data_IF_722556826447
#
_entry.id   IF_722556826447
#
_cell.length_a   1.000
_cell.length_b   1.000
_cell.length_c   1.000
_cell.angle_alpha   90.00
_cell.angle_beta   90.00
_cell.angle_gamma   90.00
#
_symmetry.space_group_name_H-M   'P 1'
#
loop_
_entity.id
_entity.type
_entity.pdbx_description
1 polymer ?
#
# COMPACT_ATOMS: atom_id res chain seq x y z
N UNK A 1 12.81 2.68 10.07
CA UNK A 1 12.39 3.53 9.08
C UNK A 1 10.64 2.85 8.54
N UNK A 2 9.46 3.32 9.10
CA UNK A 2 8.27 3.10 8.56
C UNK A 2 7.98 4.03 7.33
N UNK A 3 7.80 3.98 6.39
CA UNK A 3 7.25 4.68 4.88
C UNK A 3 5.41 4.27 5.49
N UNK A 4 5.36 5.51 4.89
CA UNK A 4 3.49 5.34 4.66
C UNK A 4 3.20 5.85 3.48
N UNK A 5 2.44 5.50 2.64
CA UNK A 5 1.93 5.94 1.43
C UNK A 5 0.41 5.66 1.47
N UNK A 6 -0.31 7.25 1.29
CA UNK A 6 -1.53 7.24 1.46
C UNK A 6 -2.24 6.62 0.18
N UNK A 7 -2.78 5.83 -0.39
CA UNK A 7 -3.21 5.59 -1.71
C UNK A 7 -4.75 5.68 -1.48
N UNK A 8 -5.54 6.56 -0.82
CA UNK A 8 -6.66 7.09 -1.22
C UNK A 8 -7.24 7.53 0.31
N UNK A 9 -8.68 7.73 0.52
CA UNK A 9 -9.52 8.13 1.46
C UNK A 9 -10.82 7.46 1.62
N UNK A 10 -11.26 6.40 2.76
CA UNK A 10 -11.99 5.80 2.85
C UNK A 10 -13.31 6.86 2.70
N UNK A 11 -14.64 6.09 1.67
CA UNK A 11 -15.75 6.48 1.71
C UNK A 11 -16.43 6.98 2.75
N UNK A 12 -17.62 7.61 3.00
CA UNK A 12 -18.23 8.26 4.00
C UNK A 12 -18.63 6.74 4.97
N UNK A 13 -18.78 6.55 6.05
CA UNK A 13 -19.14 5.22 6.69
C UNK A 13 -18.83 4.01 6.71
N UNK A 14 -17.84 3.59 5.87
CA UNK A 14 -16.91 3.02 6.03
C UNK A 14 -15.32 3.08 7.04
N UNK A 15 -15.66 2.22 7.65
CA UNK A 15 -15.16 2.10 9.35
C UNK A 15 -13.36 1.51 8.90
N UNK A 16 -12.19 1.71 9.61
CA UNK A 16 -10.87 0.87 9.67
C UNK A 16 -11.45 -0.81 10.07
N UNK A 17 -12.23 -1.15 10.53
CA UNK A 17 -12.61 -2.61 10.58
C UNK A 17 -13.00 -3.13 9.46
N UNK A 18 -13.63 -2.20 8.83
CA UNK A 18 -14.59 -2.68 7.35
C UNK A 18 -13.51 -3.10 6.37
N UNK A 19 -12.43 -2.21 6.56
CA UNK A 19 -11.12 -2.51 6.11
C UNK A 19 -10.26 -3.08 6.23
N UNK A 20 -9.92 -3.90 7.87
CA UNK A 20 -9.43 -4.84 8.29
C UNK A 20 -10.30 -6.10 7.74
N UNK A 21 -11.63 -6.41 8.17
CA UNK A 21 -12.06 -7.06 7.52
C UNK A 21 -12.08 -8.03 5.93
N UNK A 22 -12.01 -6.71 5.00
CA UNK A 22 -12.00 -7.28 3.81
C UNK A 22 -10.56 -7.73 3.39
N UNK A 23 -9.58 -7.11 4.40
CA UNK A 23 -7.74 -7.38 4.24
C UNK A 23 -7.45 -8.80 4.45
N UNK A 24 -8.16 -9.50 5.56
CA UNK A 24 -8.27 -10.90 6.42
C UNK A 24 -8.90 -11.60 5.20
N UNK A 25 -9.68 -11.36 4.12
CA UNK A 25 -9.89 -12.51 3.08
C UNK A 25 -8.87 -12.37 1.89
N UNK A 26 -8.01 -11.51 2.26
CA UNK A 26 -6.72 -11.73 0.62
C UNK A 26 -6.11 -12.44 1.02
N UNK A 27 -6.00 -13.58 0.58
CA UNK A 27 -4.90 -14.89 0.70
C UNK A 27 -3.44 -14.78 0.54
N UNK A 28 -2.98 -15.16 2.37
CA UNK A 28 -1.94 -14.89 2.21
C UNK A 28 -1.20 -15.45 1.45
N UNK A 29 0.13 -15.22 1.09
CA UNK A 29 1.29 -16.06 0.02
C UNK A 29 1.60 -16.93 0.36
N UNK A 30 1.52 -17.89 -0.19
CA UNK A 30 2.03 -19.63 -0.03
C UNK A 30 3.24 -19.57 0.02
N UNK A 31 4.04 -21.03 0.46
CA UNK A 31 5.12 -21.28 0.29
C UNK A 31 5.36 -22.07 -0.90
N UNK A 32 6.29 -22.10 -1.62
CA UNK A 32 6.92 -22.37 -2.55
C UNK A 32 5.74 -22.70 -4.21
N UNK A 33 4.90 -21.30 -4.08
CA UNK A 33 4.26 -21.06 -4.74
C UNK A 33 4.70 -20.93 -6.47
N UNK A 34 4.04 -21.39 -7.73
CA UNK A 34 4.47 -21.02 -9.03
C UNK A 34 3.38 -20.28 -9.79
N UNK A 35 3.54 -19.40 -9.74
CA UNK A 35 4.91 -18.31 -9.88
C UNK A 35 5.03 -17.92 -7.71
N UNK A 36 6.25 -17.37 -7.70
CA UNK A 36 6.41 -17.47 -6.49
C UNK A 36 5.28 -15.96 -5.84
N UNK A 37 5.03 -16.22 -4.71
CA UNK A 37 3.99 -15.02 -3.73
C UNK A 37 4.62 -15.18 -2.36
N UNK A 38 4.44 -13.43 -2.16
CA UNK A 38 5.43 -12.66 -1.20
C UNK A 38 4.28 -11.51 -0.85
N UNK A 39 5.25 -10.67 0.18
CA UNK A 39 4.39 -10.05 0.70
C UNK A 39 4.10 -8.85 -0.33
N UNK A 40 5.10 -8.32 -1.26
CA UNK A 40 4.18 -7.63 -2.50
C UNK A 40 3.50 -8.01 -3.64
N UNK A 41 3.41 -9.51 -3.77
CA UNK A 41 2.20 -9.81 -4.27
C UNK A 41 0.88 -9.82 -3.61
N UNK A 42 0.63 -9.76 -2.31
CA UNK A 42 0.00 -9.71 -1.63
C UNK A 42 -0.52 -8.00 -0.94
N UNK A 43 0.37 -7.27 -1.34
CA UNK A 43 -0.02 -5.56 -1.30
C UNK A 43 -0.52 -5.66 -2.04
N UNK A 44 -0.56 -6.13 -3.74
CA UNK A 44 -0.98 -5.93 -5.17
C UNK A 44 -2.15 -6.31 -5.08
N UNK A 45 -2.51 -7.54 -4.30
CA UNK A 45 -3.79 -8.05 -4.35
C UNK A 45 -5.04 -7.38 -3.23
N UNK A 46 -4.31 -6.86 -2.07
CA UNK A 46 -5.22 -5.61 -1.12
C UNK A 46 -5.38 -4.73 -1.61
N UNK A 47 -4.40 -4.13 -2.29
CA UNK A 47 -4.92 -2.90 -3.21
C UNK A 47 -5.94 -2.62 -4.23
N UNK A 48 -6.01 -4.19 -5.23
CA UNK A 48 -6.91 -4.78 -5.63
C UNK A 48 -8.44 -5.16 -5.28
N UNK A 49 -8.20 -5.37 -4.03
CA UNK A 49 -9.42 -6.02 -3.15
C UNK A 49 -9.95 -4.06 -2.83
N UNK A 50 -9.80 -3.42 -2.70
CA UNK A 50 -9.82 -1.97 -2.16
C UNK A 50 -10.31 -1.32 -3.28
N UNK A 51 -10.01 -1.76 -4.21
CA UNK A 51 -9.90 -0.82 -5.64
C UNK A 51 -11.80 -1.69 -6.27
N UNK A 52 -11.53 -3.06 -6.13
CA UNK A 52 -12.85 -3.45 -6.44
C UNK A 52 -14.20 -2.72 -5.38
N UNK A 53 -13.58 -2.42 -4.40
CA UNK A 53 -14.93 -1.89 -3.39
C UNK A 53 -14.76 -0.64 -3.74
N UNK A 54 -14.02 0.09 -4.63
CA UNK A 54 -14.27 1.50 -4.47
C UNK A 54 -13.75 2.24 -3.32
N UNK A 55 -13.15 1.43 -2.74
CA UNK A 55 -12.32 2.62 -1.61
C UNK A 55 -11.28 2.96 -1.91
N UNK A 56 -10.68 3.15 -2.91
CA UNK A 56 -9.45 3.84 -3.07
C UNK A 56 -9.52 3.68 -4.47
N UNK A 57 -9.29 4.64 -5.23
CA UNK A 57 -9.18 4.82 -7.02
C UNK A 57 -8.46 4.04 -8.07
N UNK A 58 -9.43 3.83 -9.00
CA UNK A 58 -8.45 2.61 -10.02
C UNK A 58 -7.65 3.21 -10.66
N UNK A 59 -6.30 3.61 -9.68
CA UNK A 59 -4.67 3.56 -10.61
C UNK A 59 -4.38 2.37 -10.84
N UNK A 60 -3.24 2.43 -11.92
CA UNK A 60 -2.56 1.30 -11.64
C UNK A 60 -1.50 1.19 -10.97
N UNK A 61 -1.61 -0.09 -10.23
CA UNK A 61 -0.87 -0.26 -9.29
C UNK A 61 0.69 -0.90 -9.46
N UNK A 62 0.96 -1.45 -11.02
CA UNK A 62 2.29 -1.27 -11.17
C UNK A 62 3.28 0.06 -10.82
N UNK A 63 2.06 1.06 -11.35
CA UNK A 63 2.62 2.27 -10.99
C UNK A 63 2.78 2.59 -10.14
N UNK A 64 2.23 2.16 -9.06
CA UNK A 64 2.15 2.83 -7.59
C UNK A 64 3.44 2.15 -6.86
N UNK A 65 3.58 1.05 -7.31
CA UNK A 65 4.51 0.06 -6.59
C UNK A 65 5.93 0.76 -6.76
N UNK A 66 6.43 1.19 -8.34
CA UNK A 66 7.06 1.75 -8.40
C UNK A 66 7.52 3.22 -7.91
N UNK A 67 6.42 4.24 -7.89
CA UNK A 67 6.73 5.60 -7.13
C UNK A 67 6.95 5.02 -5.55
N UNK A 68 6.57 3.88 -5.05
CA UNK A 68 6.53 3.61 -3.48
C UNK A 68 8.04 3.78 -3.29
N UNK A 69 8.74 2.51 -4.49
CA UNK A 69 10.04 2.79 -4.48
C UNK A 69 10.62 3.37 -4.63
N UNK A 70 10.48 4.18 -5.76
CA UNK A 70 11.01 5.84 -5.73
C UNK A 70 11.35 6.80 -4.35
N UNK A 71 9.83 6.55 -3.85
CA UNK A 71 9.93 7.79 -2.46
C UNK A 71 11.23 6.83 -1.08
N UNK A 72 10.94 5.63 -1.02
CA UNK A 72 11.85 4.83 -0.58
C UNK A 72 13.15 5.07 -0.72
N UNK A 73 13.18 5.05 -1.71
CA UNK A 73 15.12 5.58 -2.08
C UNK A 73 15.40 6.63 -1.61
N UNK A 74 14.62 8.10 -1.88
CA UNK A 74 14.59 9.30 -1.62
C UNK A 74 14.87 9.04 0.28
N UNK A 75 13.99 8.91 0.48
CA UNK A 75 13.94 8.93 2.11
C UNK A 75 15.19 8.01 2.37
N UNK A 76 15.67 7.29 2.47
CA UNK A 76 17.02 6.40 2.64
C UNK A 76 17.85 6.74 2.38
N UNK A 77 17.99 7.83 0.96
CA UNK A 77 19.72 8.85 0.95
C UNK A 77 19.11 9.61 1.74
N UNK A 78 17.98 10.57 2.39
CA UNK A 78 18.28 11.48 3.10
C UNK A 78 18.35 11.20 4.74
N UNK A 79 18.09 9.38 5.35
CA UNK A 79 18.20 9.32 6.52
C UNK A 79 18.96 8.10 6.78
N UNK A 80 19.75 7.85 6.27
CA UNK A 80 20.56 6.33 5.71
C UNK A 80 20.20 5.20 7.10
N UNK A 81 20.72 5.71 8.80
CA UNK A 81 20.21 5.07 9.81
C UNK A 81 18.86 5.29 9.69
N UNK A 82 17.96 5.41 9.28
CA UNK A 82 16.65 5.35 9.85
C UNK A 82 15.99 5.65 10.68
N UNK A 83 16.74 6.92 11.62
CA UNK A 83 16.21 7.41 12.58
C UNK A 83 15.27 8.60 12.74
N UNK A 84 14.23 8.48 14.34
CA UNK A 84 13.89 9.64 14.47
C UNK A 84 12.53 10.00 13.47
N UNK A 85 12.43 9.46 12.23
CA UNK A 85 10.93 10.53 11.84
C UNK A 85 10.17 8.92 10.68
N UNK A 86 9.07 9.41 10.28
CA UNK A 86 7.82 8.31 9.54
C UNK A 86 8.11 9.41 8.31
N UNK A 87 8.23 8.89 7.42
CA UNK A 87 8.01 8.99 6.21
C UNK A 87 6.81 9.23 5.43
N UNK A 88 6.30 9.81 5.01
CA UNK A 88 4.51 10.00 4.37
C UNK A 88 4.84 10.77 2.86
N UNK A 89 4.26 10.21 2.15
CA UNK A 89 4.28 10.35 0.87
C UNK A 89 2.64 10.01 0.60
N UNK A 90 2.03 11.07 -0.73
CA UNK A 90 0.87 10.86 -1.11
C UNK A 90 0.27 10.21 -2.47
N UNK A 91 0.27 9.18 -2.83
CA UNK A 91 -0.13 8.67 -4.53
C UNK A 91 -1.08 9.31 -5.34
N UNK A 92 -1.98 10.03 -4.21
CA UNK A 92 -3.45 10.49 -4.58
C UNK A 92 -3.63 12.21 -5.25
N UNK A 93 -4.33 12.67 -5.68
CA UNK A 93 -4.67 14.17 -5.51
C UNK A 93 -5.23 14.42 -4.22
N UNK A 94 -5.69 14.06 -3.39
CA UNK A 94 -6.48 13.99 -2.21
C UNK A 94 -5.41 14.87 -1.05
N UNK A 95 -5.83 15.52 -0.01
CA UNK A 95 -4.84 16.16 0.73
C UNK A 95 -4.73 14.78 1.78
N UNK A 96 -3.86 14.74 2.21
CA UNK A 96 -3.03 14.07 3.38
C UNK A 96 -3.84 14.01 4.47
#
# INVERSE_FOLDING_TARGET
MLGRMMIGKLPKGITAHDVDTLLQRVALPRENATPVENCVTWIRAAIQALQEKQWVENFDIDKLMDHTLDESDKWYGANKNLQGATEMANYTNRPL
#
